data_IF_837340444420
#
_entry.id   IF_837340444420
#
_cell.length_a   1.000
_cell.length_b   1.000
_cell.length_c   1.000
_cell.angle_alpha   90.00
_cell.angle_beta   90.00
_cell.angle_gamma   90.00
#
_symmetry.space_group_name_H-M   'P 1'
#
loop_
_entity.id
_entity.type
_entity.pdbx_description
1 polymer ?
#
# COMPACT_ATOMS: atom_id res chain seq x y z
N UNK A 1 73.44 -50.08 -55.07
CA UNK A 1 72.08 -50.13 -54.07
C UNK A 1 72.29 -49.92 -52.99
N UNK A 2 72.99 -50.41 -51.98
CA UNK A 2 73.98 -50.84 -50.81
C UNK A 2 73.05 -48.99 -49.85
N UNK A 3 73.73 -47.90 -50.90
CA UNK A 3 73.72 -46.74 -50.35
C UNK A 3 72.15 -45.97 -50.07
N UNK A 4 71.17 -46.34 -51.23
CA UNK A 4 70.34 -46.03 -51.09
C UNK A 4 68.78 -46.95 -50.34
N UNK A 5 69.06 -47.80 -49.78
CA UNK A 5 69.02 -48.63 -48.53
C UNK A 5 68.98 -47.88 -47.69
N UNK A 6 70.39 -48.02 -46.95
CA UNK A 6 70.13 -47.22 -45.98
C UNK A 6 69.64 -45.94 -45.70
N UNK A 7 70.23 -44.64 -46.76
CA UNK A 7 69.07 -43.68 -46.89
C UNK A 7 67.14 -43.89 -46.78
N UNK A 8 66.78 -44.71 -47.24
CA UNK A 8 65.79 -44.90 -46.96
C UNK A 8 65.07 -45.37 -45.53
N UNK A 9 66.02 -45.75 -44.63
CA UNK A 9 66.28 -46.31 -43.44
C UNK A 9 66.24 -45.49 -42.74
N UNK A 10 67.72 -44.28 -43.07
CA UNK A 10 67.39 -43.42 -42.17
C UNK A 10 66.22 -42.24 -42.25
N UNK A 11 65.82 -42.66 -43.18
CA UNK A 11 64.65 -41.24 -43.25
C UNK A 11 63.06 -41.88 -42.58
N UNK A 12 62.62 -43.14 -42.62
CA UNK A 12 62.21 -43.89 -42.12
C UNK A 12 62.12 -43.93 -39.93
N UNK A 13 63.27 -44.00 -39.95
CA UNK A 13 63.67 -43.90 -38.61
C UNK A 13 63.27 -42.54 -38.16
N UNK A 14 63.97 -41.62 -38.75
CA UNK A 14 63.35 -40.20 -38.45
C UNK A 14 62.21 -39.82 -38.50
N UNK A 15 61.40 -39.99 -39.76
CA UNK A 15 59.92 -39.76 -40.18
C UNK A 15 59.29 -40.45 -38.42
N UNK A 16 59.52 -41.81 -38.42
CA UNK A 16 59.30 -42.49 -36.77
C UNK A 16 59.18 -41.72 -35.45
N UNK A 17 60.37 -41.07 -35.61
CA UNK A 17 60.93 -40.13 -34.65
C UNK A 17 59.84 -38.91 -34.22
N UNK A 18 59.87 -38.25 -35.83
CA UNK A 18 58.81 -37.43 -35.54
C UNK A 18 57.35 -37.28 -35.35
N UNK A 19 56.95 -38.50 -35.62
CA UNK A 19 55.84 -38.97 -35.39
C UNK A 19 55.46 -39.00 -33.95
N UNK A 20 56.35 -39.87 -33.17
CA UNK A 20 56.57 -39.80 -31.57
C UNK A 20 56.65 -39.15 -30.83
N UNK A 21 57.35 -37.56 -31.64
CA UNK A 21 57.81 -36.32 -30.58
C UNK A 21 56.27 -35.76 -31.02
N UNK A 22 55.79 -35.65 -32.08
CA UNK A 22 54.24 -35.41 -32.27
C UNK A 22 53.04 -35.98 -31.50
N UNK A 23 53.42 -37.45 -31.40
CA UNK A 23 52.28 -37.73 -30.15
C UNK A 23 52.62 -37.27 -28.82
N UNK A 24 53.62 -37.39 -28.62
CA UNK A 24 54.11 -36.72 -27.20
C UNK A 24 53.86 -35.03 -27.19
N UNK A 25 53.76 -34.50 -27.73
CA UNK A 25 53.40 -32.86 -28.02
C UNK A 25 51.56 -33.15 -27.61
N UNK A 26 51.27 -33.84 -28.94
CA UNK A 26 49.77 -33.76 -28.57
C UNK A 26 49.30 -33.91 -27.25
N UNK A 27 49.92 -35.20 -26.57
CA UNK A 27 49.26 -35.91 -25.11
C UNK A 27 49.68 -34.90 -24.00
N UNK A 28 50.69 -34.07 -24.11
CA UNK A 28 51.42 -33.09 -23.12
C UNK A 28 50.42 -32.01 -23.36
N UNK A 29 50.20 -31.45 -24.98
CA UNK A 29 49.03 -30.42 -25.03
C UNK A 29 47.28 -30.66 -24.28
N UNK A 30 47.34 -32.02 -24.52
CA UNK A 30 45.95 -32.44 -24.00
C UNK A 30 46.01 -32.59 -22.37
N UNK A 31 47.26 -32.77 -21.61
CA UNK A 31 47.21 -32.48 -20.79
C UNK A 31 47.12 -31.45 -19.80
N UNK A 32 47.25 -30.26 -20.90
CA UNK A 32 47.28 -29.30 -20.30
C UNK A 32 46.21 -28.24 -20.61
N UNK A 33 45.21 -28.44 -21.40
CA UNK A 33 43.76 -28.11 -21.45
C UNK A 33 42.81 -29.28 -20.59
N UNK A 34 43.49 -28.80 -19.13
CA UNK A 34 42.72 -29.23 -17.66
C UNK A 34 41.35 -29.36 -18.35
N UNK A 35 40.30 -30.44 -17.92
CA UNK A 35 39.05 -30.46 -17.99
C UNK A 35 38.45 -29.89 -16.68
N UNK A 36 39.10 -29.45 -15.49
CA UNK A 36 39.43 -28.52 -14.52
C UNK A 36 38.73 -26.92 -15.11
N UNK A 37 39.18 -26.94 -16.09
CA UNK A 37 38.92 -25.10 -16.00
C UNK A 37 37.81 -25.02 -16.89
N UNK A 38 37.16 -26.07 -17.90
CA UNK A 38 35.92 -25.78 -18.02
C UNK A 38 34.64 -26.44 -17.24
N UNK A 39 35.05 -27.33 -16.38
CA UNK A 39 34.48 -27.88 -15.79
C UNK A 39 34.24 -26.71 -14.48
N UNK A 40 35.02 -25.66 -14.11
CA UNK A 40 35.35 -24.78 -13.26
C UNK A 40 34.42 -23.74 -13.76
N UNK A 41 34.71 -23.11 -15.33
CA UNK A 41 33.81 -22.23 -15.47
C UNK A 41 32.41 -22.63 -15.69
N UNK A 42 31.53 -23.59 -15.84
CA UNK A 42 30.64 -25.14 -16.17
C UNK A 42 29.49 -24.62 -14.69
N UNK A 43 30.71 -24.86 -13.64
CA UNK A 43 29.90 -24.77 -12.15
C UNK A 43 30.24 -23.86 -11.08
N UNK A 44 30.76 -22.36 -11.88
CA UNK A 44 30.94 -21.18 -11.31
C UNK A 44 29.55 -20.09 -11.98
N UNK A 45 29.41 -20.92 -13.37
CA UNK A 45 28.29 -20.30 -14.19
C UNK A 45 27.18 -21.04 -14.06
N UNK A 46 26.85 -22.48 -13.21
CA UNK A 46 26.05 -22.66 -12.86
C UNK A 46 25.29 -22.59 -11.42
N UNK A 47 26.48 -22.05 -10.64
CA UNK A 47 26.05 -21.14 -9.25
C UNK A 47 25.68 -19.89 -9.20
N UNK A 48 26.39 -19.47 -10.43
CA UNK A 48 25.73 -18.15 -10.57
C UNK A 48 24.47 -17.66 -10.84
N UNK A 49 24.14 -18.63 -11.45
CA UNK A 49 22.81 -18.77 -12.57
C UNK A 49 21.85 -19.39 -11.51
N UNK A 50 22.23 -20.09 -10.53
CA UNK A 50 21.19 -20.74 -8.78
C UNK A 50 21.06 -19.49 -8.31
N UNK A 51 22.32 -18.36 -8.08
CA UNK A 51 22.26 -17.36 -6.95
C UNK A 51 21.17 -16.29 -7.74
N UNK A 52 21.14 -16.37 -9.18
CA UNK A 52 20.63 -14.88 -9.97
C UNK A 52 18.82 -15.30 -9.62
N UNK A 53 18.63 -16.59 -10.04
CA UNK A 53 17.86 -17.55 -9.35
C UNK A 53 16.84 -17.69 -8.50
N UNK A 54 17.77 -17.72 -7.30
CA UNK A 54 17.34 -16.96 -5.78
C UNK A 54 17.37 -15.44 -5.59
N UNK A 55 18.08 -14.78 -5.98
CA UNK A 55 17.57 -13.28 -6.44
C UNK A 55 16.21 -12.69 -6.48
N UNK A 56 15.92 -13.09 -7.85
CA UNK A 56 14.87 -13.42 -8.58
C UNK A 56 13.41 -13.91 -7.37
N UNK A 57 13.53 -15.02 -7.40
CA UNK A 57 12.50 -15.42 -6.72
C UNK A 57 12.55 -15.01 -5.39
N UNK A 58 13.40 -14.09 -4.79
CA UNK A 58 13.25 -13.64 -3.10
C UNK A 58 12.69 -12.39 -3.79
N UNK A 59 12.94 -11.74 -4.99
CA UNK A 59 12.40 -10.09 -4.92
C UNK A 59 10.93 -10.53 -5.35
N UNK A 60 10.35 -11.34 -6.10
CA UNK A 60 9.30 -11.78 -6.74
C UNK A 60 8.46 -11.66 -5.40
N UNK A 61 9.11 -12.79 -4.62
CA UNK A 61 8.09 -12.74 -2.93
C UNK A 61 8.22 -11.31 -2.28
N UNK A 62 9.40 -10.58 -2.61
CA UNK A 62 9.24 -9.45 -1.77
C UNK A 62 8.30 -8.23 -2.63
N UNK A 63 8.17 -8.48 -3.65
CA UNK A 63 7.17 -7.77 -4.73
C UNK A 63 5.89 -7.81 -4.43
N UNK A 64 5.04 -9.36 -4.24
CA UNK A 64 4.10 -9.98 -3.71
C UNK A 64 3.81 -9.65 -2.63
N UNK A 65 4.59 -9.78 -1.28
CA UNK A 65 4.14 -9.02 0.02
C UNK A 65 4.06 -7.50 -0.44
N UNK A 66 4.61 -7.10 -0.74
CA UNK A 66 4.58 -5.18 -0.62
C UNK A 66 3.26 -4.85 -1.32
N UNK A 67 2.57 -5.36 -2.64
CA UNK A 67 1.36 -5.54 -3.19
C UNK A 67 0.68 -5.76 -2.45
N UNK A 68 0.62 -6.96 -1.38
CA UNK A 68 -0.45 -7.56 -0.85
C UNK A 68 -0.36 -6.41 0.94
N UNK A 69 0.67 -5.83 1.19
CA UNK A 69 0.52 -4.61 2.37
C UNK A 69 0.10 -3.21 1.82
N UNK A 70 0.48 -2.82 0.57
CA UNK A 70 0.11 -1.98 0.02
C UNK A 70 -1.93 -1.66 -0.39
N UNK A 71 -2.18 -2.75 -0.34
CA UNK A 71 -3.56 -3.83 -0.77
C UNK A 71 -4.18 -3.15 0.80
N UNK A 72 -3.71 -3.99 1.42
CA UNK A 72 -4.40 -3.29 3.53
C UNK A 72 -4.30 -2.01 3.37
N UNK A 73 -2.93 -1.57 3.56
CA UNK A 73 -3.10 -0.17 3.81
C UNK A 73 -3.71 0.72 3.05
N UNK A 74 -4.37 0.47 1.58
CA UNK A 74 -5.29 1.01 1.20
C UNK A 74 -6.77 0.73 1.32
N UNK A 75 -7.13 -0.27 1.90
CA UNK A 75 -8.03 -0.31 2.61
C UNK A 75 -8.43 -0.11 3.71
N UNK A 76 -7.41 0.10 4.74
CA UNK A 76 -7.63 0.97 5.73
C UNK A 76 -7.53 1.86 5.70
N UNK A 77 -7.18 2.90 4.93
CA UNK A 77 -7.18 4.04 4.24
C UNK A 77 -8.39 4.44 4.19
N UNK A 78 -8.91 3.30 2.98
CA UNK A 78 -10.61 4.07 2.95
C UNK A 78 -12.02 3.65 3.99
N UNK A 79 -11.10 2.99 4.67
CA UNK A 79 -12.02 2.65 6.27
C UNK A 79 -11.64 3.92 7.14
N UNK A 80 -10.88 4.28 7.31
CA UNK A 80 -10.54 5.72 8.26
C UNK A 80 -11.61 6.66 7.71
N UNK A 81 -10.82 7.26 6.15
CA UNK A 81 -11.62 8.09 5.36
C UNK A 81 -12.89 8.14 5.54
N UNK A 82 -14.05 6.83 5.54
CA UNK A 82 -15.28 6.78 5.66
C UNK A 82 -15.24 6.57 7.53
N UNK A 83 -14.66 6.65 8.09
CA UNK A 83 -14.81 6.39 9.83
C UNK A 83 -14.67 8.71 9.66
N UNK A 84 -13.93 9.28 9.31
CA UNK A 84 -13.82 10.41 9.24
C UNK A 84 -14.79 10.87 8.59
N UNK A 85 -15.81 10.57 7.49
CA UNK A 85 -16.63 11.62 7.54
C UNK A 85 -18.15 11.29 7.95
N UNK A 86 -18.29 9.95 8.77
CA UNK A 86 -19.42 9.76 9.64
C UNK A 86 -18.86 10.77 10.77
N UNK A 87 -18.22 10.73 11.35
CA UNK A 87 -17.51 11.32 12.45
C UNK A 87 -17.56 12.99 12.57
N UNK A 88 -17.58 13.61 11.14
CA UNK A 88 -17.42 14.47 10.94
C UNK A 88 -19.00 15.25 10.81
N UNK A 89 -19.79 14.36 9.89
CA UNK A 89 -21.12 14.41 10.11
C UNK A 89 -21.89 14.43 10.85
N UNK A 90 -21.65 13.33 12.28
CA UNK A 90 -22.00 13.23 13.49
C UNK A 90 -22.18 14.89 14.45
N UNK A 91 -20.84 15.07 14.62
CA UNK A 91 -20.10 16.19 14.86
C UNK A 91 -20.95 17.26 14.76
N UNK A 92 -21.05 17.60 13.39
CA UNK A 92 -21.79 18.78 12.55
C UNK A 92 -23.26 18.77 13.08
N UNK A 93 -23.98 17.57 13.44
CA UNK A 93 -25.49 16.91 13.40
C UNK A 93 -25.12 17.23 15.13
N UNK A 94 -24.54 17.24 15.80
CA UNK A 94 -24.56 17.80 16.90
C UNK A 94 -24.46 18.80 17.62
N UNK A 95 -23.46 19.34 16.52
CA UNK A 95 -23.68 20.90 17.11
C UNK A 95 -25.00 21.75 16.79
N UNK A 96 -24.99 21.44 15.71
CA UNK A 96 -26.89 22.15 15.55
C UNK A 96 -27.93 21.72 16.32
N UNK A 97 -27.92 20.47 17.15
CA UNK A 97 -28.83 20.46 17.80
C UNK A 97 -28.15 20.53 19.18
N UNK A 98 -26.93 21.16 19.98
CA UNK A 98 -26.87 21.74 20.69
C UNK A 98 -27.13 23.49 20.48
N UNK A 99 -27.23 24.19 19.21
CA UNK A 99 -27.32 25.16 18.73
C UNK A 99 -28.66 25.65 19.43
N UNK A 100 -29.90 24.92 18.42
CA UNK A 100 -30.84 24.79 18.74
C UNK A 100 -31.43 24.67 20.72
N UNK A 101 -31.08 23.48 20.88
CA UNK A 101 -31.41 23.81 22.08
C UNK A 101 -31.21 24.96 23.14
N UNK A 102 -29.37 25.29 22.68
CA UNK A 102 -29.49 26.40 23.63
C UNK A 102 -30.40 27.82 23.24
N UNK A 103 -30.65 28.14 21.84
CA UNK A 103 -31.60 28.67 21.18
C UNK A 103 -33.07 28.86 22.21
N UNK A 104 -33.60 27.51 22.47
CA UNK A 104 -34.90 27.08 23.00
C UNK A 104 -34.51 27.55 24.84
N UNK A 105 -33.88 26.78 25.30
CA UNK A 105 -33.42 27.52 26.58
C UNK A 105 -33.73 28.90 26.46
N UNK A 106 -32.30 29.68 25.93
CA UNK A 106 -32.81 31.15 25.98
C UNK A 106 -33.60 31.55 25.81
N UNK A 107 -35.17 31.17 25.06
CA UNK A 107 -36.35 31.66 24.36
C UNK A 107 -37.12 31.45 26.22
N UNK A 108 -36.78 30.30 26.84
CA UNK A 108 -37.66 30.19 28.00
C UNK A 108 -37.33 30.65 29.01
N UNK A 109 -35.82 30.90 28.73
CA UNK A 109 -35.33 32.18 30.04
C UNK A 109 -35.95 33.50 29.81
N UNK A 110 -36.08 34.02 28.61
CA UNK A 110 -36.70 34.81 28.14
C UNK A 110 -38.11 35.71 28.79
N UNK A 111 -38.82 34.72 28.36
CA UNK A 111 -40.26 34.17 28.46
C UNK A 111 -40.83 34.03 30.37
N UNK A 112 -39.94 33.26 31.11
CA UNK A 112 -39.42 33.81 32.10
C UNK A 112 -39.89 34.46 33.21
N UNK A 113 -38.66 35.76 32.18
CA UNK A 113 -38.09 36.84 32.60
C UNK A 113 -39.19 37.82 32.10
N UNK A 114 -40.72 37.53 31.64
CA UNK A 114 -41.60 38.48 31.25
C UNK A 114 -41.28 38.99 30.21
N UNK A 115 -39.98 38.56 29.82
CA UNK A 115 -39.99 39.41 27.73
C UNK A 115 -40.21 38.64 26.81
N UNK A 116 -41.31 38.59 26.74
CA UNK A 116 -41.77 37.77 25.69
C UNK A 116 -41.89 38.06 24.11
N UNK A 117 -41.59 39.28 23.73
CA UNK A 117 -41.45 39.72 22.10
C UNK A 117 -39.75 39.19 22.10
N UNK A 118 -38.72 39.21 23.20
CA UNK A 118 -37.54 38.41 23.00
C UNK A 118 -37.51 37.14 22.61
N UNK A 119 -38.45 36.54 23.55
CA UNK A 119 -38.49 34.96 24.02
C UNK A 119 -39.57 34.00 22.53
N UNK A 120 -40.21 35.20 21.86
CA UNK A 120 -40.79 34.97 20.30
C UNK A 120 -39.69 34.68 19.00
N UNK A 121 -38.83 36.11 19.05
CA UNK A 121 -37.51 36.31 18.21
C UNK A 121 -36.58 35.08 18.46
N UNK A 122 -36.14 34.98 19.59
CA UNK A 122 -35.03 33.97 19.83
C UNK A 122 -36.01 32.56 19.64
N UNK A 123 -36.94 32.28 20.09
CA UNK A 123 -37.92 30.61 19.72
C UNK A 123 -38.34 30.44 18.03
N UNK A 124 -38.12 32.26 17.53
CA UNK A 124 -38.03 32.01 15.58
C UNK A 124 -36.61 31.42 15.22
N UNK A 125 -35.62 31.52 16.06
CA UNK A 125 -34.32 31.06 15.52
C UNK A 125 -34.33 29.51 15.51
N UNK A 126 -35.15 28.74 16.30
CA UNK A 126 -34.80 27.49 16.79
C UNK A 126 -35.35 26.14 15.72
N UNK A 127 -34.66 25.45 15.10
CA UNK A 127 -34.52 24.47 14.50
C UNK A 127 -35.24 23.31 15.15
N UNK A 128 -36.66 23.52 14.90
CA UNK A 128 -37.29 22.84 15.70
C UNK A 128 -37.29 20.88 15.31
N UNK A 129 -37.30 20.58 14.22
CA UNK A 129 -36.92 19.51 13.65
C UNK A 129 -36.06 18.99 13.98
N UNK A 130 -34.66 19.24 14.54
CA UNK A 130 -33.55 18.68 14.63
C UNK A 130 -33.25 18.67 16.25
N UNK A 131 -34.42 19.18 16.83
CA UNK A 131 -34.80 18.96 18.82
C UNK A 131 -34.78 17.69 19.00
N UNK A 132 -34.51 17.18 20.26
CA UNK A 132 -35.05 15.76 20.83
C UNK A 132 -36.51 16.07 20.73
N UNK A 133 -36.69 14.81 21.46
CA UNK A 133 -38.60 14.64 21.56
C UNK A 133 -39.03 15.82 22.71
N UNK A 134 -38.63 15.64 23.82
CA UNK A 134 -38.12 16.67 25.04
C UNK A 134 -38.43 18.03 24.73
N UNK A 135 -37.15 18.39 23.83
CA UNK A 135 -36.98 19.82 23.18
C UNK A 135 -37.59 20.09 22.42
N UNK A 136 -38.63 19.21 21.38
CA UNK A 136 -39.73 19.72 20.61
C UNK A 136 -41.33 20.17 21.56
N UNK A 137 -41.29 19.09 22.38
CA UNK A 137 -42.41 19.38 23.74
C UNK A 137 -42.34 21.07 24.56
N UNK A 138 -41.05 20.87 24.77
CA UNK A 138 -40.41 22.22 25.31
C UNK A 138 -41.27 23.50 24.11
N UNK A 139 -40.91 23.35 23.16
CA UNK A 139 -41.07 24.11 21.95
C UNK A 139 -42.22 24.39 21.71
N UNK A 140 -43.37 23.26 21.57
CA UNK A 140 -44.55 23.30 20.93
C UNK A 140 -45.34 24.26 22.24
N UNK A 141 -45.10 23.92 23.75
CA UNK A 141 -45.59 24.11 25.01
C UNK A 141 -45.42 26.06 25.02
N UNK A 142 -43.76 25.86 24.52
CA UNK A 142 -43.39 27.68 25.12
C UNK A 142 -44.09 28.37 23.35
N UNK A 143 -44.22 27.91 22.47
CA UNK A 143 -44.87 28.06 21.18
C UNK A 143 -46.75 28.82 21.67
N UNK A 144 -46.64 27.91 22.11
CA UNK A 144 -48.56 28.10 22.73
C UNK A 144 -48.65 29.06 23.38
N UNK A 145 -47.57 29.27 24.65
CA UNK A 145 -47.89 30.39 25.73
C UNK A 145 -47.78 31.38 24.87
N UNK A 146 -46.79 31.67 24.15
CA UNK A 146 -46.54 32.99 23.59
C UNK A 146 -47.62 33.41 22.92
N UNK A 147 -48.15 32.42 21.66
CA UNK A 147 -49.37 33.00 20.97
C UNK A 147 -50.59 33.09 21.78
N UNK A 148 -51.14 32.50 23.35
CA UNK A 148 -52.17 33.08 23.89
C UNK A 148 -51.94 34.49 24.50
N UNK A 149 -50.29 34.67 24.69
CA UNK A 149 -49.68 36.30 25.00
C UNK A 149 -49.96 37.20 24.02
N UNK A 150 -50.31 36.61 22.78
CA UNK A 150 -50.23 37.99 21.21
C UNK A 150 -49.12 37.68 20.48
N UNK A 151 -47.96 36.63 21.27
CA UNK A 151 -47.18 36.96 20.47
C UNK A 151 -46.70 35.52 19.11
N UNK A 152 -47.11 35.46 18.27
CA UNK A 152 -46.90 34.28 17.30
C UNK A 152 -45.80 34.66 16.21
N UNK A 153 -45.38 32.81 16.31
CA UNK A 153 -44.36 33.09 15.31
C UNK A 153 -44.62 33.11 14.10
N UNK A 154 -43.83 34.08 13.69
CA UNK A 154 -43.93 33.96 11.71
C UNK A 154 -43.54 32.66 11.25
N UNK A 155 -44.38 31.92 10.45
CA UNK A 155 -43.99 30.92 9.84
C UNK A 155 -43.27 31.21 8.84
#
# INVERSE_FOLDING_TARGET
MKEKTKFIWLYSVLLFSAAVLLILISSLSQSRLSPSETLTQQSEQQAFNQTVQKSITDLIKENEALKESLGKANDRIKTLEGEAQSAEAESISAKQTSEATEFLLEAELLFNKGRYAESRNTLQNVNALILSEQGRQLYDWLSDKLIKKGYKLQG
#
